data_IF_729226813000
#
_entry.id   IF_729226813000
#
_cell.length_a   1.000
_cell.length_b   1.000
_cell.length_c   1.000
_cell.angle_alpha   90.00
_cell.angle_beta   90.00
_cell.angle_gamma   90.00
#
_symmetry.space_group_name_H-M   'P 1'
#
loop_
_entity.id
_entity.type
_entity.pdbx_description
1 polymer ?
#
# COMPACT_ATOMS: atom_id res chain seq x y z
N UNK A 1 16.63 15.96 5.54
CA UNK A 1 15.33 15.37 4.76
C UNK A 1 16.22 13.78 4.03
N UNK A 2 15.65 12.58 4.99
CA UNK A 2 16.48 11.51 4.19
C UNK A 2 16.28 11.14 2.62
N UNK A 3 17.16 10.52 1.71
CA UNK A 3 16.70 10.29 0.56
C UNK A 3 15.54 9.51 0.46
N UNK A 4 14.71 9.94 -1.02
CA UNK A 4 13.68 9.57 -1.03
C UNK A 4 13.56 8.16 -1.93
N UNK A 5 13.19 7.01 -1.52
CA UNK A 5 13.62 5.96 -2.63
C UNK A 5 12.43 5.28 -2.97
N UNK A 6 12.05 5.61 -4.48
CA UNK A 6 10.84 5.69 -5.08
C UNK A 6 10.70 4.17 -5.13
N UNK A 7 9.51 3.71 -5.01
CA UNK A 7 9.09 2.54 -5.88
C UNK A 7 9.03 1.93 -7.34
N UNK A 8 8.71 3.06 -7.97
CA UNK A 8 8.69 3.39 -9.09
C UNK A 8 9.32 4.36 -9.72
N UNK A 9 9.97 4.05 -11.04
CA UNK A 9 10.70 5.35 -11.13
C UNK A 9 10.22 6.40 -11.95
N UNK A 10 9.05 5.97 -12.28
CA UNK A 10 7.98 6.51 -12.93
C UNK A 10 7.17 7.83 -12.14
N UNK A 11 6.95 7.61 -10.55
CA UNK A 11 6.74 8.46 -9.52
C UNK A 11 7.60 9.67 -9.60
N UNK A 12 8.88 9.60 -10.24
CA UNK A 12 9.76 10.83 -10.19
C UNK A 12 9.51 11.66 -11.31
N UNK A 13 9.02 11.31 -12.40
CA UNK A 13 8.24 12.30 -13.26
C UNK A 13 7.43 13.48 -12.85
N UNK A 14 7.61 14.36 -13.99
CA UNK A 14 6.75 15.91 -13.42
C UNK A 14 5.04 15.30 -14.09
N UNK A 15 4.08 16.05 -13.77
CA UNK A 15 2.61 16.26 -14.16
C UNK A 15 3.05 16.67 -15.46
N UNK A 16 2.22 15.93 -16.46
CA UNK A 16 2.59 16.32 -17.66
C UNK A 16 1.09 16.35 -18.65
N UNK A 17 1.01 17.86 -18.73
CA UNK A 17 -0.56 18.22 -19.30
C UNK A 17 -0.80 17.01 -20.48
N UNK A 18 0.14 17.10 -21.48
CA UNK A 18 0.17 16.37 -22.91
C UNK A 18 -0.53 17.64 -24.01
N UNK A 19 -0.26 17.76 -25.24
CA UNK A 19 -0.89 18.98 -26.20
C UNK A 19 -2.06 19.06 -26.26
N UNK A 20 -3.19 17.55 -25.68
CA UNK A 20 -4.70 18.20 -25.90
C UNK A 20 -5.23 19.54 -25.21
N UNK A 21 -6.17 19.37 -25.55
CA UNK A 21 -7.06 20.73 -24.63
C UNK A 21 -8.30 20.04 -23.83
N UNK A 22 -8.55 18.71 -23.91
CA UNK A 22 -9.61 18.41 -23.05
C UNK A 22 -9.49 18.40 -21.76
N UNK A 23 -10.16 18.95 -20.28
CA UNK A 23 -9.89 19.06 -19.04
C UNK A 23 -10.44 17.55 -18.70
N UNK A 24 -8.93 16.85 -17.99
CA UNK A 24 -9.33 15.70 -17.09
C UNK A 24 -8.56 15.60 -15.94
N UNK A 25 -9.28 15.88 -15.03
CA UNK A 25 -8.85 15.89 -13.51
C UNK A 25 -8.25 14.71 -13.18
N UNK A 26 -6.73 14.51 -13.11
CA UNK A 26 -5.95 13.71 -12.74
C UNK A 26 -5.11 13.62 -11.20
N UNK A 27 -4.31 12.96 -10.90
CA UNK A 27 -3.44 12.86 -10.18
C UNK A 27 -2.20 12.42 -10.34
N UNK A 28 -1.04 13.01 -9.43
CA UNK A 28 0.63 12.82 -10.05
C UNK A 28 1.36 12.75 -8.82
N UNK A 29 2.12 11.96 -8.60
CA UNK A 29 3.14 11.90 -7.55
C UNK A 29 4.03 13.28 -7.03
N UNK A 30 3.98 13.93 -6.55
CA UNK A 30 4.96 15.46 -6.32
C UNK A 30 5.67 15.09 -5.15
N UNK A 31 7.26 14.85 -6.28
CA UNK A 31 8.50 14.45 -5.26
C UNK A 31 8.77 15.40 -4.00
N UNK A 32 8.56 16.96 -4.84
CA UNK A 32 8.64 17.59 -3.67
C UNK A 32 7.99 18.05 -2.52
N UNK A 33 6.61 17.65 -3.14
CA UNK A 33 5.93 17.89 -1.50
C UNK A 33 5.73 16.25 -0.83
N UNK A 34 5.94 15.50 -1.44
CA UNK A 34 5.84 13.77 -1.33
C UNK A 34 4.24 13.38 -1.16
N UNK A 35 3.65 14.26 -2.19
CA UNK A 35 2.22 13.58 -2.02
C UNK A 35 1.84 13.63 -3.18
N UNK A 36 0.45 12.89 -3.57
CA UNK A 36 -0.45 12.91 -4.60
C UNK A 36 -1.29 14.16 -4.88
N UNK A 37 -0.86 14.70 -5.51
CA UNK A 37 -1.41 16.17 -6.09
C UNK A 37 -2.48 15.86 -7.74
N UNK A 38 -3.62 16.92 -7.29
CA UNK A 38 -4.17 17.37 -8.57
C UNK A 38 -3.84 17.79 -9.69
N UNK A 39 -3.93 17.21 -10.93
CA UNK A 39 -3.28 17.95 -12.84
C UNK A 39 -4.32 18.32 -13.32
N UNK A 40 -4.02 18.58 -14.50
CA UNK A 40 -4.76 19.09 -15.40
C UNK A 40 -4.69 17.86 -16.73
N UNK A 41 -4.99 16.99 -16.72
CA UNK A 41 -4.73 16.43 -18.56
C UNK A 41 -5.27 16.59 -19.16
N UNK A 42 -4.48 17.26 -20.12
CA UNK A 42 -5.17 17.52 -21.68
C UNK A 42 -5.64 15.83 -22.75
N UNK A 43 -5.84 14.89 -22.20
CA UNK A 43 -6.43 13.98 -22.73
C UNK A 43 -5.96 13.07 -23.57
N UNK A 44 -4.23 13.37 -23.96
CA UNK A 44 -3.80 12.78 -24.90
C UNK A 44 -2.20 13.00 -24.55
N UNK A 45 -1.34 12.13 -24.87
CA UNK A 45 0.35 12.29 -25.03
C UNK A 45 0.08 12.03 -23.09
N UNK A 46 1.17 12.67 -22.39
CA UNK A 46 1.72 12.50 -21.09
C UNK A 46 2.88 11.14 -20.60
N UNK A 47 2.66 11.14 -19.03
CA UNK A 47 3.46 10.47 -18.94
C UNK A 47 3.03 9.28 -17.79
N UNK A 48 3.54 8.23 -17.14
CA UNK A 48 3.28 7.06 -16.19
C UNK A 48 2.78 7.89 -15.02
N UNK A 49 3.11 9.09 -14.34
CA UNK A 49 2.86 9.77 -12.89
C UNK A 49 1.55 10.36 -13.80
N UNK A 50 0.61 10.03 -13.87
CA UNK A 50 -0.61 10.35 -14.10
C UNK A 50 -1.92 9.19 -14.02
N UNK A 51 -2.45 9.45 -12.63
CA UNK A 51 -3.80 8.23 -12.22
C UNK A 51 -5.14 9.19 -12.26
N UNK A 52 -5.87 8.33 -12.64
CA UNK A 52 -7.48 8.22 -12.19
C UNK A 52 -8.47 9.19 -11.02
N UNK A 53 -7.44 7.71 -9.95
CA UNK A 53 -7.81 8.07 -8.47
C UNK A 53 -6.76 8.86 -7.67
N UNK A 54 -6.80 9.30 -7.05
CA UNK A 54 -5.89 9.04 -5.46
C UNK A 54 -5.41 8.49 -5.27
N UNK A 55 -6.22 7.36 -4.80
CA UNK A 55 -5.87 5.73 -4.41
C UNK A 55 -5.29 5.14 -5.22
N UNK A 56 -5.14 5.68 -6.40
CA UNK A 56 -4.21 4.84 -7.79
C UNK A 56 -2.52 5.00 -7.45
N UNK A 57 -2.62 6.56 -7.31
CA UNK A 57 -1.75 7.42 -7.37
C UNK A 57 -0.77 7.00 -6.01
N UNK A 58 -1.79 6.96 -4.85
CA UNK A 58 -1.15 6.76 -3.25
C UNK A 58 -0.74 4.98 -3.63
N UNK A 59 -1.43 4.22 -4.10
CA UNK A 59 -0.34 2.56 -3.92
C UNK A 59 0.56 2.59 -5.11
N UNK A 60 0.82 3.15 -5.66
CA UNK A 60 1.72 3.50 -7.32
C UNK A 60 3.02 4.04 -6.45
N UNK A 61 2.52 5.04 -5.88
CA UNK A 61 3.96 5.82 -6.29
C UNK A 61 4.07 6.22 -4.35
N UNK A 62 3.12 5.96 -3.15
CA UNK A 62 3.21 6.67 -2.09
C UNK A 62 3.70 5.38 -1.51
N UNK A 63 4.85 5.02 -0.39
CA UNK A 63 5.39 4.14 0.15
C UNK A 63 4.38 3.90 1.65
N UNK A 64 3.13 4.23 0.93
CA UNK A 64 1.61 3.69 2.44
C UNK A 64 1.83 2.49 2.84
N UNK A 65 2.19 1.95 4.12
CA UNK A 65 2.08 0.45 4.57
C UNK A 65 0.54 0.45 4.16
N UNK A 66 -0.13 -0.25 3.41
CA UNK A 66 -1.33 -1.14 3.41
C UNK A 66 -2.31 -0.85 2.35
N UNK A 67 -2.98 -1.75 0.76
CA UNK A 67 -4.01 -1.50 0.90
C UNK A 67 -3.92 -3.14 0.71
N UNK A 68 -4.99 -4.00 1.39
CA UNK A 68 -5.36 -5.44 1.37
C UNK A 68 -6.65 -5.46 0.22
N UNK A 69 -5.69 -6.13 -0.48
CA UNK A 69 -6.67 -7.58 -1.86
C UNK A 69 -6.42 -8.52 -2.29
N UNK A 70 -5.04 -8.51 -1.86
CA UNK A 70 -4.61 -10.04 -1.71
C UNK A 70 -4.09 -10.90 -0.64
N UNK A 71 -4.95 -11.62 0.33
CA UNK A 71 -4.33 -12.17 1.74
C UNK A 71 -2.65 -12.84 1.01
N UNK A 72 -2.20 -13.06 2.18
CA UNK A 72 -0.84 -13.83 2.04
C UNK A 72 0.86 -13.61 1.83
N UNK A 73 0.91 -13.00 0.97
CA UNK A 73 2.05 -12.74 -0.12
C UNK A 73 2.94 -11.41 0.37
N UNK A 74 2.61 -10.67 0.76
CA UNK A 74 3.24 -9.03 0.85
C UNK A 74 3.64 -8.26 2.33
N UNK A 75 2.95 -8.63 3.35
CA UNK A 75 3.33 -8.40 5.10
C UNK A 75 5.12 -8.98 5.33
N UNK A 76 5.28 -9.92 4.30
CA UNK A 76 6.88 -10.38 4.88
C UNK A 76 7.86 -9.88 4.53
N UNK A 77 7.51 -8.00 4.07
CA UNK A 77 8.61 -7.67 3.36
C UNK A 77 9.04 -6.20 4.22
N UNK A 78 8.23 -5.85 5.25
CA UNK A 78 8.69 -4.98 6.03
C UNK A 78 8.80 -5.37 7.69
N UNK A 79 8.21 -6.40 7.71
CA UNK A 79 7.88 -7.03 9.15
C UNK A 79 8.46 -8.78 8.64
N UNK A 80 8.24 -9.29 7.97
CA UNK A 80 9.03 -10.59 7.54
C UNK A 80 10.25 -10.85 6.78
N UNK A 81 10.70 -11.62 7.25
CA UNK A 81 12.37 -12.05 6.51
C UNK A 81 12.62 -12.20 5.33
N UNK A 82 13.24 -12.04 4.77
CA UNK A 82 13.37 -12.53 2.96
C UNK A 82 12.79 -14.29 2.84
N UNK A 83 12.09 -14.33 1.71
CA UNK A 83 12.03 -15.91 1.87
C UNK A 83 12.49 -17.04 1.38
N UNK A 84 13.96 -16.41 1.44
CA UNK A 84 15.26 -17.54 1.51
C UNK A 84 15.59 -17.33 3.14
N UNK A 85 15.71 -16.62 3.97
CA UNK A 85 16.07 -16.85 5.35
C UNK A 85 14.91 -18.41 5.65
N UNK A 86 13.86 -18.79 5.12
CA UNK A 86 13.28 -19.90 5.24
C UNK A 86 13.55 -21.02 5.05
N UNK A 87 14.59 -21.25 3.83
CA UNK A 87 15.14 -22.18 3.33
C UNK A 87 15.91 -23.17 4.43
N UNK A 88 16.29 -24.19 3.91
CA UNK A 88 17.45 -25.31 5.19
C UNK A 88 18.86 -24.48 4.33
N UNK A 89 19.77 -25.10 5.18
CA UNK A 89 20.76 -24.81 5.18
C UNK A 89 21.56 -26.05 4.39
N UNK A 90 22.36 -25.18 3.29
CA UNK A 90 22.49 -26.22 2.33
C UNK A 90 24.43 -26.24 1.75
N UNK A 91 24.99 -27.34 2.51
CA UNK A 91 26.30 -27.65 2.15
C UNK A 91 27.01 -27.26 1.11
N UNK A 92 25.93 -27.88 -0.10
CA UNK A 92 26.31 -28.28 -1.26
C UNK A 92 27.50 -29.05 -1.42
N UNK A 93 28.19 -29.69 -2.86
CA UNK A 93 28.79 -30.65 -3.30
C UNK A 93 30.39 -31.21 -3.08
N UNK A 94 30.57 -29.41 -3.09
CA UNK A 94 32.21 -29.37 -2.87
C UNK A 94 32.20 -29.66 -0.80
N UNK A 95 33.73 -29.67 -1.36
CA UNK A 95 34.43 -30.95 0.14
C UNK A 95 35.23 -29.50 1.01
N UNK A 96 35.09 -28.31 0.69
CA UNK A 96 35.48 -26.64 1.52
C UNK A 96 34.94 -27.08 3.24
N UNK A 97 35.58 -26.29 3.97
CA UNK A 97 35.35 -26.42 5.23
C UNK A 97 35.16 -24.80 5.69
N UNK A 98 34.51 -23.99 5.38
CA UNK A 98 33.89 -23.33 5.55
C UNK A 98 32.88 -22.48 6.61
N UNK A 99 32.99 -22.29 7.63
CA UNK A 99 32.28 -21.73 9.16
C UNK A 99 31.11 -20.78 7.94
N UNK A 100 30.14 -21.09 7.79
CA UNK A 100 28.66 -19.96 7.23
C UNK A 100 27.57 -19.97 8.43
N UNK A 101 26.52 -18.97 7.93
CA UNK A 101 25.58 -18.76 9.26
C UNK A 101 24.14 -18.96 7.97
N UNK A 102 23.20 -19.39 9.00
CA UNK A 102 22.08 -19.61 8.19
C UNK A 102 21.48 -19.19 9.51
N UNK A 103 19.64 -18.75 8.90
CA UNK A 103 18.57 -18.15 9.95
C UNK A 103 17.64 -20.09 10.10
N UNK A 104 17.75 -20.40 11.37
CA UNK A 104 16.90 -21.94 11.76
C UNK A 104 15.48 -21.66 11.82
N UNK A 105 14.71 -21.83 10.89
CA UNK A 105 13.07 -21.55 10.99
C UNK A 105 13.25 -22.13 11.97
N UNK A 106 13.43 -23.27 12.76
CA UNK A 106 13.10 -24.10 14.13
C UNK A 106 13.13 -23.54 15.25
N UNK A 107 14.44 -22.90 15.46
CA UNK A 107 14.97 -22.40 16.54
C UNK A 107 14.95 -20.73 16.54
N UNK A 108 14.57 -20.38 15.12
CA UNK A 108 14.31 -18.74 14.95
C UNK A 108 15.87 -18.40 15.37
N UNK A 109 16.88 -18.69 15.63
CA UNK A 109 18.33 -17.96 15.37
C UNK A 109 19.02 -18.38 14.03
N UNK A 110 19.67 -17.43 14.18
CA UNK A 110 21.12 -17.48 13.02
C UNK A 110 22.12 -18.47 13.79
N UNK A 111 22.48 -19.95 13.23
CA UNK A 111 22.92 -20.67 13.40
C UNK A 111 24.28 -21.31 12.29
N UNK A 112 25.73 -21.88 12.82
CA UNK A 112 26.79 -21.69 12.04
C UNK A 112 26.40 -23.38 11.46
N UNK A 113 26.98 -23.07 10.26
CA UNK A 113 26.87 -25.02 9.86
C UNK A 113 27.90 -24.80 8.38
N UNK A 114 28.39 -26.19 8.24
CA UNK A 114 29.48 -26.13 7.46
C UNK A 114 29.26 -26.06 5.76
N UNK A 115 29.80 -25.27 5.48
CA UNK A 115 29.81 -24.87 3.84
C UNK A 115 30.74 -25.80 3.06
N UNK A 116 30.28 -26.41 1.87
CA UNK A 116 31.15 -26.84 0.85
C UNK A 116 32.32 -25.88 0.05
N UNK A 117 31.45 -24.54 -0.28
CA UNK A 117 32.31 -23.76 -0.83
C UNK A 117 31.62 -23.40 -2.27
N UNK A 118 30.82 -24.16 -2.74
CA UNK A 118 30.21 -23.85 -3.62
C UNK A 118 28.80 -24.58 -3.76
N UNK A 119 27.93 -24.21 -4.82
CA UNK A 119 26.16 -24.28 -4.80
C UNK A 119 25.78 -23.86 -3.37
N UNK A 120 24.78 -24.08 -2.89
CA UNK A 120 23.83 -24.08 -2.00
C UNK A 120 22.56 -22.71 -2.15
N UNK A 121 22.13 -22.38 -1.01
CA UNK A 121 20.92 -21.63 -1.75
C UNK A 121 21.54 -20.18 -0.54
N UNK A 122 20.12 -19.09 -0.46
CA UNK A 122 20.80 -17.82 -0.05
C UNK A 122 20.59 -17.54 1.21
N UNK A 123 20.53 -18.90 2.36
CA UNK A 123 20.45 -18.85 3.73
C UNK A 123 21.57 -18.91 3.91
N UNK A 124 22.79 -18.58 3.74
CA UNK A 124 24.54 -18.43 3.76
C UNK A 124 25.05 -17.07 3.80
N UNK A 125 25.11 -17.03 4.95
CA UNK A 125 26.27 -15.96 5.43
C UNK A 125 27.63 -16.24 5.89
N UNK A 126 28.19 -15.11 6.05
CA UNK A 126 29.52 -14.83 5.78
C UNK A 126 29.69 -14.95 7.49
N UNK A 127 28.62 -14.18 8.10
CA UNK A 127 28.76 -13.61 9.59
C UNK A 127 27.74 -13.60 10.34
N UNK A 128 27.37 -14.02 11.58
CA UNK A 128 26.25 -14.17 12.62
C UNK A 128 25.75 -12.78 12.32
N UNK A 129 26.57 -11.70 12.21
CA UNK A 129 25.75 -10.49 12.07
C UNK A 129 25.59 -10.35 11.34
N UNK A 130 25.18 -10.47 9.53
CA UNK A 130 24.33 -10.54 8.28
C UNK A 130 23.73 -11.42 8.38
N UNK A 131 23.77 -12.61 9.15
CA UNK A 131 22.49 -13.07 9.35
C UNK A 131 21.20 -12.73 10.29
N UNK A 132 22.04 -12.40 11.30
CA UNK A 132 20.97 -11.31 12.45
C UNK A 132 20.08 -10.81 11.57
N UNK A 133 21.20 -9.66 10.93
CA UNK A 133 20.51 -8.34 10.80
C UNK A 133 19.67 -8.51 9.19
N UNK A 134 19.71 -9.42 8.41
CA UNK A 134 19.12 -10.11 7.37
C UNK A 134 17.78 -10.91 8.06
N UNK A 135 17.68 -11.79 8.65
CA UNK A 135 17.51 -12.92 8.82
C UNK A 135 16.69 -12.97 10.34
N UNK A 136 17.15 -12.20 11.57
CA UNK A 136 16.65 -12.47 13.10
C UNK A 136 16.14 -11.02 13.41
N UNK A 137 15.60 -10.64 12.98
CA UNK A 137 14.77 -9.10 13.31
C UNK A 137 14.98 -8.73 14.33
N UNK A 138 15.79 -7.84 14.68
CA UNK A 138 15.78 -7.03 15.99
C UNK A 138 14.68 -6.78 16.80
N UNK A 139 14.25 -7.12 17.50
CA UNK A 139 12.93 -7.03 18.49
C UNK A 139 12.85 -5.66 19.38
N UNK A 140 14.32 -5.03 18.75
CA UNK A 140 14.38 -3.33 19.42
C UNK A 140 13.26 -2.25 18.77
N UNK A 141 13.47 -2.72 17.64
CA UNK A 141 12.03 -1.26 16.91
C UNK A 141 10.19 -1.87 17.44
N UNK A 142 10.19 -3.26 18.03
CA UNK A 142 9.50 -2.80 18.62
C UNK A 142 9.46 -2.19 20.58
N UNK A 143 9.97 -2.26 20.94
CA UNK A 143 10.19 -1.53 21.73
C UNK A 143 10.43 0.14 22.29
N UNK A 144 10.81 0.77 21.21
CA UNK A 144 10.52 1.87 20.96
C UNK A 144 9.63 2.96 20.33
N UNK A 145 9.03 1.94 19.94
CA UNK A 145 7.31 2.87 19.87
C UNK A 145 6.52 2.38 20.80
N UNK A 146 6.68 1.41 21.82
CA UNK A 146 6.01 0.94 23.30
C UNK A 146 6.49 2.00 24.58
N UNK A 147 7.68 2.55 24.18
CA UNK A 147 8.18 3.59 25.26
C UNK A 147 7.86 4.90 24.84
N UNK A 148 6.93 5.21 23.83
CA UNK A 148 6.49 6.37 23.68
C UNK A 148 5.24 6.35 24.69
N UNK A 149 4.64 5.79 24.95
CA UNK A 149 2.80 5.64 25.50
C UNK A 149 2.92 4.83 27.31
N UNK A 150 4.14 4.69 27.80
CA UNK A 150 4.01 4.34 28.96
C UNK A 150 5.42 4.46 30.41
N UNK A 151 4.83 5.63 31.23
CA UNK A 151 5.97 5.85 32.10
C UNK A 151 6.75 4.57 32.99
N UNK A 152 6.85 3.27 32.61
CA UNK A 152 7.22 2.15 33.48
C UNK A 152 8.24 1.35 33.38
N UNK A 153 9.68 1.11 34.23
CA UNK A 153 10.46 0.65 33.77
C UNK A 153 10.48 -0.83 33.87
N UNK A 154 10.58 -1.94 33.05
CA UNK A 154 10.50 -3.10 33.36
C UNK A 154 11.43 -3.77 32.41
N UNK A 155 12.21 -4.38 33.36
CA UNK A 155 13.45 -5.21 32.91
C UNK A 155 12.71 -6.68 32.71
N UNK A 156 12.84 -6.97 31.67
CA UNK A 156 12.12 -8.63 31.26
C UNK A 156 13.37 -8.84 29.73
N UNK A 157 13.93 -10.08 30.42
CA UNK A 157 14.23 -10.89 29.48
C UNK A 157 13.02 -11.94 28.80
N UNK A 158 13.35 -11.70 27.16
CA UNK A 158 12.58 -12.24 26.31
C UNK A 158 12.22 -14.14 26.30
N UNK A 159 11.16 -14.37 27.07
CA UNK A 159 10.40 -15.12 27.20
C UNK A 159 9.27 -15.29 26.91
N UNK A 160 9.03 -16.67 25.46
CA UNK A 160 7.75 -16.39 24.81
C UNK A 160 6.44 -16.19 25.55
N UNK A 161 5.85 -15.48 24.17
CA UNK A 161 3.94 -14.97 24.32
C UNK A 161 3.28 -16.13 24.02
N UNK A 162 2.87 -17.43 24.43
CA UNK A 162 1.93 -17.75 24.11
C UNK A 162 0.69 -17.30 23.87
N UNK A 163 0.26 -17.27 22.08
CA UNK A 163 -1.04 -16.80 21.49
C UNK A 163 -1.81 -18.22 21.52
N UNK A 164 -2.58 -18.12 22.71
CA UNK A 164 -4.07 -19.11 23.05
C UNK A 164 -4.73 -18.86 23.74
N UNK A 165 -4.77 -17.82 24.36
CA UNK A 165 -6.00 -17.29 25.52
C UNK A 165 -6.12 -16.21 25.82
N UNK A 166 -6.26 -15.21 24.79
CA UNK A 166 -7.34 -13.77 24.97
C UNK A 166 -8.00 -13.72 23.86
N UNK A 167 -9.32 -13.45 24.45
CA UNK A 167 -10.93 -13.14 23.29
C UNK A 167 -10.32 -12.18 22.67
N UNK A 168 -11.02 -12.45 21.28
CA UNK A 168 -10.58 -11.38 20.12
C UNK A 168 -11.58 -10.33 20.21
N UNK A 169 -10.40 -9.34 20.66
CA UNK A 169 -10.72 -7.99 20.84
C UNK A 169 -10.71 -7.57 19.36
N UNK A 170 -11.71 -7.46 18.62
CA UNK A 170 -12.14 -6.62 17.48
C UNK A 170 -11.77 -5.39 17.79
N UNK A 171 -10.94 -4.73 17.44
CA UNK A 171 -10.69 -3.30 17.41
C UNK A 171 -11.28 -2.10 16.39
N UNK A 172 -12.72 -1.97 16.92
CA UNK A 172 -13.33 -0.38 15.81
C UNK A 172 -12.89 0.21 15.41
N UNK A 173 -11.72 -0.20 13.94
CA UNK A 173 -11.24 0.70 12.95
C UNK A 173 -12.77 0.99 12.15
N UNK A 174 -13.04 2.65 12.34
CA UNK A 174 -14.52 2.26 11.21
C UNK A 174 -13.71 2.23 9.84
N UNK A 175 -14.16 1.09 8.89
CA UNK A 175 -13.70 1.23 7.46
C UNK A 175 -14.25 2.34 7.19
N UNK A 176 -13.52 3.28 6.35
CA UNK A 176 -14.53 4.60 5.53
C UNK A 176 -15.56 4.18 4.87
N UNK A 177 -16.36 4.56 5.05
CA UNK A 177 -17.87 4.49 4.54
C UNK A 177 -17.48 4.15 2.73
N UNK A 178 -18.06 2.90 2.52
CA UNK A 178 -17.74 2.35 1.24
C UNK A 178 -18.81 2.80 0.17
N UNK A 179 -18.30 4.43 -0.17
CA UNK A 179 -19.26 4.98 -1.47
C UNK A 179 -19.20 3.65 -2.52
N UNK A 180 -21.01 3.83 -2.69
CA UNK A 180 -21.52 2.49 -3.98
C UNK A 180 -20.75 2.82 -5.32
N UNK A 181 -20.20 2.05 -5.83
CA UNK A 181 -19.40 2.42 -7.50
C UNK A 181 -20.07 3.51 -7.95
N UNK A 182 -21.52 2.90 -8.64
CA UNK A 182 -21.71 4.22 -9.05
C UNK A 182 -22.35 5.70 -9.27
N UNK A 183 -21.51 5.82 -7.07
CA UNK A 183 -21.32 7.44 -7.17
C UNK A 183 -19.74 7.51 -7.14
N UNK A 184 -19.06 6.86 -7.84
CA UNK A 184 -17.93 7.14 -8.45
C UNK A 184 -17.68 7.85 -9.89
N UNK A 185 -19.07 7.19 -10.84
CA UNK A 185 -19.14 7.80 -12.57
C UNK A 185 -19.36 8.86 -12.32
N UNK A 186 -18.25 9.67 -13.32
CA UNK A 186 -19.03 11.53 -13.60
C UNK A 186 -20.44 11.48 -13.76
N UNK A 187 -20.30 12.73 -13.84
CA UNK A 187 -21.65 12.81 -14.56
C UNK A 187 -21.86 12.80 -16.05
N UNK A 188 -23.24 12.13 -15.99
CA UNK A 188 -23.76 11.84 -17.60
C UNK A 188 -25.02 12.60 -18.07
N UNK A 189 -25.00 13.60 -19.14
CA UNK A 189 -25.91 14.29 -19.77
C UNK A 189 -26.85 13.48 -20.25
N UNK A 190 -26.11 12.69 -21.09
CA UNK A 190 -27.49 11.30 -21.97
C UNK A 190 -26.86 11.70 -23.35
N UNK A 191 -28.03 10.75 -24.14
CA UNK A 191 -27.68 11.37 -25.47
C UNK A 191 -29.22 12.00 -26.35
N UNK A 192 -29.83 12.94 -25.19
CA UNK A 192 -31.35 13.08 -25.92
C UNK A 192 -30.74 14.67 -25.72
N UNK A 193 -32.42 15.46 -25.96
CA UNK A 193 -32.60 16.94 -26.04
C UNK A 193 -32.82 17.61 -24.48
N UNK A 194 -33.86 17.01 -23.53
CA UNK A 194 -34.31 17.36 -22.63
C UNK A 194 -33.68 17.92 -21.77
N UNK A 195 -33.95 18.78 -21.21
CA UNK A 195 -33.27 19.79 -19.60
C UNK A 195 -34.00 19.50 -18.47
N UNK A 196 -34.05 18.57 -17.97
CA UNK A 196 -34.34 18.00 -16.29
C UNK A 196 -33.11 18.35 -15.67
N UNK A 197 -33.55 19.11 -14.55
CA UNK A 197 -32.68 19.44 -12.89
C UNK A 197 -32.31 17.84 -12.61
N UNK A 198 -31.17 17.19 -12.25
CA UNK A 198 -30.93 16.15 -11.31
C UNK A 198 -30.19 16.24 -11.09
N UNK A 199 -29.43 15.49 -9.79
CA UNK A 199 -27.90 15.45 -8.84
C UNK A 199 -27.18 14.51 -9.03
N UNK A 200 -25.95 14.62 -9.42
CA UNK A 200 -25.04 13.50 -9.39
C UNK A 200 -24.27 13.59 -8.18
N UNK A 201 -23.44 12.64 -7.56
CA UNK A 201 -22.65 12.78 -6.54
C UNK A 201 -21.30 12.89 -7.21
N UNK A 202 -20.54 14.52 -6.70
CA UNK A 202 -19.41 14.57 -7.11
C UNK A 202 -17.82 13.65 -6.02
N UNK A 203 -17.83 13.08 -6.16
CA UNK A 203 -16.71 11.83 -5.16
C UNK A 203 -15.82 12.81 -5.25
N UNK A 204 -14.79 13.86 -6.14
CA UNK A 204 -13.87 14.60 -5.98
C UNK A 204 -13.94 15.91 -4.65
N UNK A 205 -15.30 15.97 -4.44
CA UNK A 205 -15.51 17.26 -3.52
C UNK A 205 -16.22 16.89 -2.59
N UNK A 206 -16.92 15.65 -2.62
CA UNK A 206 -17.56 14.69 -1.28
C UNK A 206 -18.85 15.53 -1.38
N UNK A 207 -19.49 15.92 -2.24
CA UNK A 207 -20.71 16.81 -2.83
C UNK A 207 -21.87 16.41 -3.68
N UNK A 208 -23.34 16.92 -3.60
CA UNK A 208 -24.06 15.92 -4.16
C UNK A 208 -24.17 17.61 -5.12
N UNK A 209 -24.22 17.53 -6.70
CA UNK A 209 -24.48 18.87 -7.37
C UNK A 209 -25.30 18.63 -8.48
N UNK A 210 -25.78 19.59 -8.91
CA UNK A 210 -26.90 19.66 -9.85
C UNK A 210 -26.11 19.25 -11.59
N UNK A 211 -27.42 19.18 -12.18
CA UNK A 211 -26.56 18.99 -13.62
C UNK A 211 -28.19 18.84 -14.76
N UNK A 212 -27.79 19.00 -15.79
CA UNK A 212 -29.46 19.44 -16.62
C UNK A 212 -28.36 17.79 -17.30
N UNK A 213 -29.53 16.76 -17.29
CA UNK A 213 -29.94 15.50 -17.78
C UNK A 213 -30.69 15.63 -19.30
N UNK A 214 -30.32 14.81 -20.06
CA UNK A 214 -30.87 14.97 -21.09
C UNK A 214 -32.40 14.39 -21.52
N UNK A 215 -32.74 13.42 -20.27
CA UNK A 215 -33.74 12.71 -20.67
C UNK A 215 -33.74 11.18 -20.84
N UNK A 216 -32.42 10.64 -21.80
CA UNK A 216 -32.32 9.30 -21.72
C UNK A 216 -30.71 8.84 -21.96
N UNK A 217 -30.50 7.88 -21.96
CA UNK A 217 -29.09 7.05 -21.44
C UNK A 217 -28.34 7.33 -20.41
N UNK A 218 -27.00 7.83 -19.57
CA UNK A 218 -26.67 8.36 -18.50
C UNK A 218 -26.12 7.11 -18.08
N UNK A 219 -25.48 7.42 -16.68
CA UNK A 219 -25.09 6.05 -15.60
C UNK A 219 -26.07 6.49 -14.60
N UNK A 220 -25.68 5.93 -13.73
CA UNK A 220 -26.39 5.31 -12.69
C UNK A 220 -26.37 6.60 -11.55
N UNK A 221 -25.30 7.70 -11.45
CA UNK A 221 -25.12 8.65 -10.62
C UNK A 221 -25.94 9.96 -11.17
N UNK A 222 -27.31 10.00 -11.00
CA UNK A 222 -28.37 10.25 -11.91
C UNK A 222 -29.91 10.42 -10.76
N UNK A 223 -29.84 11.26 -9.65
CA UNK A 223 -30.34 11.29 -8.79
C UNK A 223 -31.56 12.54 -9.16
N UNK A 224 -33.18 12.03 -8.41
CA UNK A 224 -34.18 12.98 -8.56
C UNK A 224 -33.94 14.65 -8.25
N UNK A 225 -33.02 14.21 -6.84
CA UNK A 225 -33.34 15.30 -5.51
C UNK A 225 -31.75 15.32 -4.82
N UNK A 226 -31.29 16.24 -4.27
CA UNK A 226 -30.17 16.34 -3.45
C UNK A 226 -30.14 15.01 -2.22
N UNK A 227 -31.52 15.14 -1.93
CA UNK A 227 -31.44 14.43 -0.75
C UNK A 227 -31.66 12.90 -0.78
N UNK A 228 -31.94 12.50 -2.41
CA UNK A 228 -31.39 10.74 -2.39
C UNK A 228 -30.14 10.55 -3.02
N UNK A 229 -29.40 11.69 -3.62
CA UNK A 229 -28.13 11.85 -3.62
C UNK A 229 -27.22 11.53 -2.48
N UNK A 230 -27.75 12.13 -1.58
CA UNK A 230 -26.80 12.62 -0.34
C UNK A 230 -27.14 11.09 -0.04
N UNK A 231 -28.14 10.70 0.34
CA UNK A 231 -28.42 8.90 0.84
C UNK A 231 -27.95 7.95 0.33
N UNK A 232 -27.61 7.96 -1.00
CA UNK A 232 -26.99 7.09 -1.42
C UNK A 232 -25.28 7.17 -1.36
N UNK A 233 -25.25 8.01 -1.73
CA UNK A 233 -23.84 8.24 -1.96
C UNK A 233 -22.34 9.11 -0.86
N UNK A 234 -23.46 9.16 0.57
CA UNK A 234 -23.20 9.61 1.40
C UNK A 234 -23.81 9.53 2.58
N UNK A 235 -23.09 7.95 3.26
CA UNK A 235 -23.56 7.32 4.38
C UNK A 235 -22.75 7.41 5.55
#
# INVERSE_FOLDING_TARGET
>A
LPPLKLVHSFCAMKADDGPCKAIHIRYFFNIKSRRCEVFEYGGCHGNENNFLTLEECQEKCVLFFFSFTHPVHHLALFLGKPDFCFHAQEPGVCRGYFTRYFYNKETKLCEAFKYGGCLGNQNNFRTLEECQTTCQANCKLMVLITLCFTLVPVTAECQSLDVSTHPTIFYFIPKPPLIPSLCMTPMDRGLCRAKELRFFYNYSTGRCRPFSYSGCGGNENNFISRKSCLRICKK
#
